data_IF_344833335937
#
_entry.id   IF_344833335937
#
_cell.length_a   1.000
_cell.length_b   1.000
_cell.length_c   1.000
_cell.angle_alpha   90.00
_cell.angle_beta   90.00
_cell.angle_gamma   90.00
#
_symmetry.space_group_name_H-M   'P 1'
#
loop_
_entity.id
_entity.type
_entity.pdbx_description
1 polymer ?
#
# COMPACT_ATOMS: atom_id res chain seq x y z
N UNK A 1 5.43 -17.43 -20.07
CA UNK A 1 6.66 -17.55 -19.92
C UNK A 1 6.56 -15.75 -20.24
N UNK A 2 6.60 -15.21 -21.31
CA UNK A 2 7.61 -13.90 -21.89
C UNK A 2 6.32 -12.84 -20.97
N UNK A 3 5.74 -13.04 -21.37
CA UNK A 3 4.74 -11.76 -20.49
C UNK A 3 4.73 -12.11 -18.96
N UNK A 4 5.01 -12.83 -17.88
CA UNK A 4 5.22 -12.49 -16.74
C UNK A 4 6.94 -12.10 -16.65
N UNK A 5 7.35 -12.11 -17.63
CA UNK A 5 8.96 -12.05 -17.29
C UNK A 5 8.83 -10.14 -17.54
N UNK A 6 7.70 -10.05 -18.54
CA UNK A 6 8.04 -8.31 -18.99
C UNK A 6 7.09 -7.07 -17.99
N UNK A 7 6.55 -8.49 -17.35
CA UNK A 7 5.84 -7.98 -16.08
C UNK A 7 6.40 -7.57 -15.06
N UNK A 8 7.65 -8.59 -14.75
CA UNK A 8 8.19 -8.19 -13.30
C UNK A 8 9.12 -7.32 -13.85
N UNK A 9 10.12 -7.33 -15.18
CA UNK A 9 10.73 -6.04 -16.03
C UNK A 9 10.37 -4.76 -15.51
N UNK A 10 9.13 -4.49 -15.97
CA UNK A 10 8.44 -3.03 -16.00
C UNK A 10 8.09 -3.29 -14.26
N UNK A 11 8.07 -4.09 -12.90
CA UNK A 11 7.86 -3.77 -11.97
C UNK A 11 8.89 -3.72 -11.09
N UNK A 12 10.53 -3.99 -11.58
CA UNK A 12 11.50 -4.13 -10.91
C UNK A 12 12.15 -2.71 -11.56
N UNK A 13 11.76 -2.08 -12.93
CA UNK A 13 11.96 -0.32 -13.70
C UNK A 13 11.15 0.75 -13.22
N UNK A 14 9.97 0.36 -12.28
CA UNK A 14 9.25 1.75 -12.22
C UNK A 14 8.78 1.75 -10.92
N UNK A 15 9.07 0.38 -10.35
CA UNK A 15 8.24 0.27 -8.75
C UNK A 15 9.30 0.85 -7.69
N UNK A 16 8.80 1.03 -6.41
CA UNK A 16 10.26 1.10 -5.31
C UNK A 16 11.06 0.11 -5.59
N UNK A 17 10.95 -1.04 -6.07
CA UNK A 17 12.32 -1.71 -6.11
C UNK A 17 13.64 -0.58 -7.12
N UNK A 18 13.29 0.11 -7.55
CA UNK A 18 13.97 0.86 -8.43
C UNK A 18 14.85 1.59 -7.95
N UNK A 19 13.90 2.27 -6.66
CA UNK A 19 14.02 3.70 -6.06
C UNK A 19 14.90 3.10 -4.92
N UNK A 20 14.35 1.97 -4.39
CA UNK A 20 15.40 1.39 -2.97
C UNK A 20 17.02 0.73 -3.70
N UNK A 21 17.17 0.59 -4.81
CA UNK A 21 18.63 0.33 -5.48
C UNK A 21 18.99 1.47 -5.84
N UNK A 22 18.41 2.46 -6.43
CA UNK A 22 18.78 3.88 -6.61
C UNK A 22 19.66 4.14 -5.20
N UNK A 23 18.91 4.12 -4.35
CA UNK A 23 19.33 5.04 -2.84
C UNK A 23 20.23 4.01 -2.00
N UNK A 24 20.22 2.77 -2.35
CA UNK A 24 21.19 2.08 -1.90
C UNK A 24 22.66 2.02 -2.17
N UNK A 25 22.94 2.42 -4.14
CA UNK A 25 23.95 2.79 -4.94
C UNK A 25 24.22 3.92 -5.01
N UNK A 26 23.87 4.74 -4.46
CA UNK A 26 24.20 6.69 -5.02
C UNK A 26 23.29 7.05 -3.67
N UNK A 27 23.21 6.50 -2.19
CA UNK A 27 23.24 7.32 -0.94
C UNK A 27 21.54 7.95 -1.07
N UNK A 28 21.02 8.78 -2.29
CA UNK A 28 19.92 9.49 -2.40
C UNK A 28 19.25 8.59 -3.87
N UNK A 29 17.91 9.64 -4.29
CA UNK A 29 17.06 9.26 -5.31
C UNK A 29 17.09 10.60 -5.92
N UNK A 30 17.63 10.56 -6.97
CA UNK A 30 17.40 12.36 -7.71
C UNK A 30 15.92 12.53 -8.15
N UNK A 31 15.42 13.75 -7.90
CA UNK A 31 14.49 14.27 -8.17
C UNK A 31 13.85 13.85 -9.21
N UNK A 32 14.52 13.90 -10.55
CA UNK A 32 14.37 13.36 -11.81
C UNK A 32 13.74 11.72 -11.65
N UNK A 33 14.02 11.26 -10.94
CA UNK A 33 14.02 9.79 -10.80
C UNK A 33 12.68 9.19 -10.96
N UNK A 34 11.54 9.73 -10.05
CA UNK A 34 9.92 9.25 -10.27
C UNK A 34 8.94 9.98 -11.75
N UNK A 35 10.32 10.48 -12.23
CA UNK A 35 9.93 11.37 -13.63
C UNK A 35 9.97 9.67 -14.76
N UNK A 36 11.04 9.29 -14.69
CA UNK A 36 11.64 8.32 -15.27
C UNK A 36 11.04 7.03 -15.33
N UNK A 37 10.71 6.30 -13.93
CA UNK A 37 9.48 5.98 -13.42
C UNK A 37 8.56 5.84 -14.10
N UNK A 38 7.66 7.40 -14.03
CA UNK A 38 6.60 7.22 -15.25
C UNK A 38 6.70 7.49 -16.61
N UNK A 39 8.18 7.58 -17.23
CA UNK A 39 8.28 7.39 -18.47
C UNK A 39 8.48 6.25 -18.92
N UNK A 40 8.46 5.21 -17.98
CA UNK A 40 8.44 3.91 -18.62
C UNK A 40 7.01 3.26 -18.92
N UNK A 41 6.45 3.75 -18.41
CA UNK A 41 4.50 3.28 -17.91
C UNK A 41 4.54 4.09 -19.34
N UNK A 42 4.52 5.34 -19.63
CA UNK A 42 3.95 6.19 -20.59
C UNK A 42 4.93 5.54 -21.68
N UNK A 43 5.80 4.66 -21.70
CA UNK A 43 6.26 4.11 -22.68
C UNK A 43 5.56 2.89 -23.38
N UNK A 44 5.80 1.81 -22.36
CA UNK A 44 5.24 0.80 -22.23
C UNK A 44 3.87 0.29 -22.61
N UNK A 45 3.21 1.65 -22.14
CA UNK A 45 1.39 1.71 -22.32
C UNK A 45 0.99 1.25 -23.70
N UNK A 46 1.50 2.89 -24.27
CA UNK A 46 1.75 2.53 -26.08
C UNK A 46 1.89 1.60 -27.28
N UNK A 47 3.11 1.26 -26.53
CA UNK A 47 3.61 -0.63 -27.23
C UNK A 47 2.75 -1.48 -26.70
N UNK A 48 1.98 -1.47 -25.52
CA UNK A 48 1.04 -2.91 -25.73
C UNK A 48 0.11 -2.22 -26.46
N UNK A 49 -0.70 -1.21 -27.40
CA UNK A 49 -1.13 -1.70 -28.42
C UNK A 49 -0.84 -2.01 -29.70
N UNK A 50 0.54 -1.47 -29.96
CA UNK A 50 1.07 -2.19 -31.16
C UNK A 50 1.62 -3.32 -31.25
N UNK A 51 2.01 -3.75 -30.08
CA UNK A 51 2.46 -5.32 -29.83
C UNK A 51 1.76 -6.45 -29.18
N UNK A 52 1.40 -7.42 -29.86
CA UNK A 52 0.51 -8.37 -29.06
C UNK A 52 1.37 -8.89 -28.22
N UNK A 53 2.67 -9.08 -27.92
CA UNK A 53 3.90 -9.42 -26.95
C UNK A 53 3.37 -8.48 -25.28
N UNK A 54 3.12 -7.55 -25.92
CA UNK A 54 2.66 -6.57 -24.83
C UNK A 54 1.54 -6.49 -24.31
N UNK A 55 0.44 -6.81 -25.14
CA UNK A 55 -0.66 -6.58 -24.83
C UNK A 55 -1.40 -7.08 -23.43
N UNK A 56 -0.78 -7.81 -22.36
CA UNK A 56 -0.98 -8.50 -21.29
C UNK A 56 -0.81 -6.85 -20.37
N UNK A 57 0.33 -6.50 -20.15
CA UNK A 57 1.15 -5.71 -19.46
C UNK A 57 0.12 -4.27 -19.15
N UNK A 58 -0.77 -4.26 -20.42
CA UNK A 58 -1.75 -2.65 -20.77
C UNK A 58 -2.26 -2.36 -19.61
N UNK A 59 -2.94 -3.53 -18.86
CA UNK A 59 -3.69 -2.81 -17.85
C UNK A 59 -3.06 -2.52 -16.12
N UNK A 60 -1.52 -3.21 -16.05
CA UNK A 60 -0.97 -2.70 -15.37
C UNK A 60 0.03 -1.62 -15.61
N UNK A 61 0.51 -0.98 -16.81
CA UNK A 61 0.74 -0.17 -17.27
C UNK A 61 -0.07 1.05 -17.08
N UNK A 62 -1.60 1.27 -17.39
CA UNK A 62 -2.40 2.48 -17.52
C UNK A 62 -2.96 2.67 -16.07
N UNK A 63 -2.29 1.60 -14.97
CA UNK A 63 -3.35 1.61 -13.63
C UNK A 63 -1.83 2.41 -12.83
N UNK A 64 -1.25 1.22 -12.95
CA UNK A 64 0.49 1.77 -12.25
C UNK A 64 0.73 2.74 -12.51
N UNK A 65 0.69 3.21 -13.74
CA UNK A 65 1.36 4.52 -14.65
C UNK A 65 0.70 5.75 -14.33
N UNK A 66 -0.85 5.94 -13.48
CA UNK A 66 -1.80 6.59 -13.53
C UNK A 66 -1.29 6.99 -12.05
N UNK A 67 -1.08 5.97 -11.07
CA UNK A 67 -0.74 6.25 -9.38
C UNK A 67 0.49 6.66 -9.72
N UNK A 68 1.79 6.24 -10.45
CA UNK A 68 2.97 6.84 -10.20
C UNK A 68 2.49 8.40 -10.74
N UNK A 69 1.65 8.92 -11.62
CA UNK A 69 1.91 10.20 -12.42
C UNK A 69 0.74 11.20 -11.58
N UNK A 70 -0.54 10.71 -10.63
CA UNK A 70 -1.17 11.33 -9.73
C UNK A 70 -0.22 11.67 -8.52
N UNK A 71 0.65 10.66 -7.71
CA UNK A 71 1.75 10.07 -6.65
C UNK A 71 2.81 12.01 -6.97
N UNK A 72 3.17 11.56 -7.70
CA UNK A 72 4.10 12.41 -8.25
C UNK A 72 3.90 14.00 -8.41
N UNK A 73 2.32 14.47 -8.76
CA UNK A 73 1.84 15.80 -8.73
C UNK A 73 1.30 16.12 -8.13
N UNK A 74 0.64 15.21 -6.87
CA UNK A 74 -0.03 15.81 -5.52
C UNK A 74 0.78 15.15 -4.15
N UNK A 75 1.16 14.60 -3.98
CA UNK A 75 1.72 13.92 -2.70
C UNK A 75 3.20 13.47 -2.57
N UNK A 76 4.31 14.82 -3.16
CA UNK A 76 5.32 14.65 -3.08
C UNK A 76 5.90 14.79 -1.60
N UNK A 77 6.81 14.22 -1.53
CA UNK A 77 7.08 13.96 -0.29
C UNK A 77 7.59 15.02 0.82
N UNK A 78 8.21 16.05 0.00
CA UNK A 78 8.50 17.09 0.67
C UNK A 78 7.28 17.96 1.07
N UNK A 79 5.92 17.67 0.91
CA UNK A 79 5.42 18.52 0.93
C UNK A 79 4.48 18.01 2.23
N UNK A 80 4.07 16.52 2.66
CA UNK A 80 4.00 15.99 4.24
C UNK A 80 4.68 16.75 5.35
N UNK A 81 6.23 16.71 4.85
CA UNK A 81 7.06 17.62 6.02
C UNK A 81 6.68 19.08 5.92
N UNK A 82 6.79 19.11 4.99
CA UNK A 82 5.76 21.00 4.94
C UNK A 82 4.89 21.16 5.70
N UNK A 83 3.33 20.78 5.62
CA UNK A 83 2.74 20.26 6.21
C UNK A 83 2.79 20.43 7.69
N UNK A 84 3.72 19.48 8.22
CA UNK A 84 3.71 18.94 9.64
C UNK A 84 4.41 20.01 9.97
N UNK A 85 5.30 20.33 9.82
CA UNK A 85 6.77 21.93 9.87
C UNK A 85 5.52 22.55 10.35
N UNK A 86 5.02 23.02 9.24
CA UNK A 86 3.79 24.67 9.05
C UNK A 86 3.03 24.73 9.97
N UNK A 87 2.21 23.67 9.96
CA UNK A 87 0.90 23.46 10.65
C UNK A 87 0.83 22.77 12.28
N UNK A 88 2.00 21.74 12.35
CA UNK A 88 2.04 20.53 13.29
C UNK A 88 1.32 19.43 13.08
N UNK A 89 1.25 18.58 13.37
CA UNK A 89 1.13 17.06 13.71
C UNK A 89 -0.39 16.77 13.87
N UNK A 90 -1.29 17.30 14.15
CA UNK A 90 -2.98 17.46 13.89
C UNK A 90 -3.32 18.03 12.64
N UNK A 91 -3.14 19.29 12.34
CA UNK A 91 -3.81 19.71 11.36
C UNK A 91 -2.55 19.37 9.78
N UNK A 92 -1.50 18.98 10.01
CA UNK A 92 -1.11 18.64 8.83
C UNK A 92 -0.52 17.23 8.78
N UNK A 93 -1.15 16.46 9.53
CA UNK A 93 -1.64 14.91 9.25
C UNK A 93 -3.33 15.07 8.24
N UNK A 94 -4.18 15.81 9.20
CA UNK A 94 -5.67 15.93 8.52
C UNK A 94 -5.36 16.69 6.96
N UNK A 95 -4.49 17.02 6.64
CA UNK A 95 -4.23 17.61 4.89
C UNK A 95 -3.39 16.90 4.30
N UNK A 96 -2.65 15.87 4.73
CA UNK A 96 -2.16 14.77 3.99
C UNK A 96 -3.14 13.65 3.82
N UNK A 97 -4.04 13.45 5.00
CA UNK A 97 -5.06 12.40 5.20
C UNK A 97 -6.08 12.67 3.79
N UNK A 98 -6.90 14.04 3.86
CA UNK A 98 -7.38 15.18 2.77
C UNK A 98 -6.80 14.44 1.36
N UNK A 99 -5.83 14.87 1.44
CA UNK A 99 -4.89 14.73 -0.32
C UNK A 99 -4.74 13.22 -0.28
N UNK A 100 -4.06 12.32 0.55
CA UNK A 100 -4.51 11.03 0.19
C UNK A 100 -6.18 10.55 -0.38
N UNK A 101 -7.18 11.43 0.34
CA UNK A 101 -8.39 10.76 0.07
C UNK A 101 -8.80 11.11 -1.53
N UNK A 102 -8.01 12.45 -1.77
CA UNK A 102 -8.38 12.56 -2.87
C UNK A 102 -7.68 12.09 -4.60
N UNK A 103 -6.40 11.77 -4.22
CA UNK A 103 -5.51 10.32 -4.65
C UNK A 103 -6.48 9.10 -4.52
N UNK A 104 -6.68 8.89 -3.95
CA UNK A 104 -7.95 7.40 -3.74
C UNK A 104 -8.75 7.54 -4.82
N UNK A 105 -9.76 8.19 -4.21
CA UNK A 105 -10.62 8.74 -5.24
C UNK A 105 -10.40 8.96 -6.71
N UNK A 106 -9.87 9.29 -7.26
CA UNK A 106 -9.25 9.21 -8.42
C UNK A 106 -8.86 8.51 -9.19
N UNK A 107 -7.74 7.43 -8.26
CA UNK A 107 -7.57 6.38 -8.86
C UNK A 107 -8.06 5.20 -8.64
N UNK A 108 -9.62 4.98 -7.64
CA UNK A 108 -10.76 4.26 -7.77
C UNK A 108 -11.66 4.36 -9.34
N UNK A 109 -11.80 6.19 -9.15
CA UNK A 109 -12.58 6.18 -10.75
C UNK A 109 -11.97 5.88 -12.04
N UNK A 110 -10.20 5.79 -12.25
CA UNK A 110 -9.63 5.53 -13.10
C UNK A 110 -10.34 3.75 -13.16
N UNK A 111 -9.60 3.27 -12.17
CA UNK A 111 -9.80 2.12 -11.71
C UNK A 111 -11.23 1.44 -12.33
N UNK A 112 -12.27 2.07 -11.87
CA UNK A 112 -13.92 1.71 -12.43
C UNK A 112 -13.90 1.87 -13.77
N UNK A 113 -13.47 2.75 -14.40
CA UNK A 113 -13.95 3.29 -15.49
C UNK A 113 -12.77 2.65 -16.29
N UNK A 114 -11.68 1.36 -16.31
CA UNK A 114 -11.26 0.71 -16.97
C UNK A 114 -11.97 -0.91 -16.64
N UNK A 115 -12.65 -1.12 -15.54
CA UNK A 115 -13.35 -2.07 -15.25
C UNK A 115 -14.72 -2.11 -15.31
N UNK A 116 -15.29 -1.14 -15.28
CA UNK A 116 -16.64 -0.67 -15.56
C UNK A 116 -17.40 -1.66 -14.37
N UNK A 117 -17.27 -1.94 -13.17
CA UNK A 117 -17.82 -2.65 -12.20
C UNK A 117 -17.21 -2.37 -10.57
N UNK A 118 -17.94 -2.19 -10.08
CA UNK A 118 -17.49 -2.47 -8.47
C UNK A 118 -16.67 -3.47 -8.12
N UNK A 119 -17.18 -4.36 -8.06
CA UNK A 119 -17.19 -5.89 -8.00
C UNK A 119 -15.81 -5.77 -8.47
N UNK A 120 -15.36 -5.64 -9.77
CA UNK A 120 -14.35 -5.76 -10.94
C UNK A 120 -13.06 -4.88 -10.07
N UNK A 121 -13.52 -3.85 -8.98
CA UNK A 121 -12.07 -3.49 -8.82
C UNK A 121 -12.42 -3.87 -6.86
N UNK A 122 -12.95 -4.70 -6.70
CA UNK A 122 -13.07 -5.17 -5.02
C UNK A 122 -13.70 -4.26 -4.33
N UNK A 123 -14.17 -3.05 -4.61
CA UNK A 123 -14.92 -1.77 -3.90
C UNK A 123 -16.35 -2.29 -3.40
N UNK A 124 -15.81 -3.65 -2.44
CA UNK A 124 -17.57 -4.06 -1.27
C UNK A 124 -17.02 -4.79 0.01
N UNK A 125 -17.37 -5.09 0.60
CA UNK A 125 -17.02 -5.89 1.97
C UNK A 125 -16.49 -6.70 1.57
N UNK A 126 -17.18 -7.94 1.20
CA UNK A 126 -16.78 -8.85 0.70
C UNK A 126 -17.43 -10.07 1.40
N UNK A 127 -17.27 -11.34 0.66
CA UNK A 127 -17.45 -12.65 1.67
C UNK A 127 -16.48 -13.25 3.01
N UNK A 128 -16.87 -12.46 4.15
CA UNK A 128 -15.86 -12.29 5.26
C UNK A 128 -15.92 -13.64 5.62
N UNK A 129 -17.05 -14.46 5.54
CA UNK A 129 -16.52 -16.01 6.47
C UNK A 129 -16.18 -17.05 5.08
N UNK A 130 -15.30 -16.46 4.32
CA UNK A 130 -15.01 -17.36 3.01
C UNK A 130 -13.81 -18.27 3.17
N UNK A 131 -13.42 -19.16 3.10
CA UNK A 131 -12.57 -20.37 3.46
C UNK A 131 -11.04 -19.49 2.41
N UNK A 132 -10.09 -19.85 3.75
CA UNK A 132 -8.77 -19.43 3.13
C UNK A 132 -8.18 -20.72 1.80
N UNK A 133 -7.56 -20.29 1.03
CA UNK A 133 -7.13 -20.81 -0.27
C UNK A 133 -5.73 -20.78 -0.33
N UNK A 134 -4.39 -21.72 -0.76
CA UNK A 134 -4.86 -22.99 -0.72
C UNK A 134 -4.10 -24.02 0.60
N UNK A 135 -3.64 -24.66 0.12
CA UNK A 135 -3.52 -26.42 1.15
C UNK A 135 -2.02 -25.89 2.01
N UNK A 136 -1.27 -25.11 1.73
CA UNK A 136 -0.19 -24.84 2.70
C UNK A 136 -0.44 -24.47 4.19
N UNK A 137 -1.72 -23.79 4.47
CA UNK A 137 -2.37 -23.31 5.37
C UNK A 137 -3.36 -24.67 5.97
N UNK A 138 -3.64 -25.67 5.51
CA UNK A 138 -4.89 -26.81 5.44
C UNK A 138 -4.11 -27.53 5.96
N UNK A 139 -4.03 -27.66 7.50
CA UNK A 139 -3.75 -28.89 8.28
C UNK A 139 -4.84 -29.28 8.27
N UNK A 140 -5.12 -30.88 8.42
CA UNK A 140 -6.10 -31.43 8.57
C UNK A 140 -6.92 -31.01 9.38
N UNK A 141 -8.47 -30.78 9.01
CA UNK A 141 -9.05 -29.91 9.87
C UNK A 141 -10.23 -29.58 8.75
N UNK A 142 -11.43 -28.85 9.01
CA UNK A 142 -12.01 -27.96 8.53
C UNK A 142 -11.38 -26.47 7.86
N UNK A 143 -11.60 -26.04 6.73
CA UNK A 143 -11.16 -24.97 5.80
C UNK A 143 -10.97 -24.10 7.00
N UNK A 144 -9.53 -23.36 6.63
CA UNK A 144 -9.52 -21.87 7.75
C UNK A 144 -10.29 -21.42 7.04
N UNK A 145 -11.08 -20.06 7.77
CA UNK A 145 -11.79 -18.35 7.43
C UNK A 145 -11.39 -17.64 7.30
N UNK A 146 -11.55 -16.66 6.79
CA UNK A 146 -10.80 -15.19 6.70
C UNK A 146 -11.61 -14.40 7.92
N UNK A 147 -12.46 -15.00 8.21
CA UNK A 147 -13.27 -14.33 9.65
C UNK A 147 -12.42 -14.61 11.00
N UNK A 148 -11.42 -15.85 11.01
CA UNK A 148 -10.51 -15.97 11.99
C UNK A 148 -9.08 -14.91 11.52
N UNK A 149 -8.62 -15.64 10.33
CA UNK A 149 -7.56 -15.51 9.85
C UNK A 149 -7.18 -13.44 9.62
N UNK A 150 -8.40 -12.90 9.36
CA UNK A 150 -8.00 -11.62 9.01
C UNK A 150 -8.04 -10.81 10.31
N UNK A 151 -8.54 -11.08 11.24
CA UNK A 151 -8.64 -10.26 12.74
C UNK A 151 -7.22 -10.52 13.35
N UNK A 152 -6.57 -11.86 13.08
CA UNK A 152 -5.11 -12.74 13.80
C UNK A 152 -4.25 -11.57 12.99
N UNK A 153 -4.20 -12.19 11.56
CA UNK A 153 -2.96 -10.98 10.83
C UNK A 153 -3.49 -9.59 11.25
N UNK A 154 -4.00 -8.89 11.32
CA UNK A 154 -4.38 -7.46 11.73
C UNK A 154 -3.69 -7.18 13.20
N UNK A 155 -3.60 -7.91 14.37
CA UNK A 155 -3.60 -7.88 15.19
C UNK A 155 -2.11 -8.23 15.42
N UNK A 156 -1.92 -9.36 14.64
CA UNK A 156 -0.52 -10.20 14.80
C UNK A 156 0.76 -8.66 14.01
N UNK A 157 0.17 -7.82 12.97
CA UNK A 157 0.81 -6.92 12.42
C UNK A 157 0.87 -5.85 13.68
N UNK A 158 -0.29 -5.13 14.34
CA UNK A 158 -0.20 -4.54 15.39
C UNK A 158 0.47 -4.82 16.25
N UNK A 159 0.83 -6.23 16.41
CA UNK A 159 1.84 -6.11 17.74
C UNK A 159 3.43 -6.18 17.35
N UNK A 160 3.73 -6.65 16.32
CA UNK A 160 4.86 -6.19 15.43
C UNK A 160 5.32 -5.13 15.59
N UNK A 161 4.49 -4.25 15.08
CA UNK A 161 4.92 -2.81 15.33
C UNK A 161 5.00 -1.87 16.57
N UNK A 162 3.83 -2.45 17.36
CA UNK A 162 4.19 -2.40 18.84
C UNK A 162 5.28 -2.54 19.08
N UNK A 163 6.12 -3.65 18.94
CA UNK A 163 7.31 -4.28 19.18
C UNK A 163 8.35 -3.62 18.67
N UNK A 164 8.26 -3.10 17.68
CA UNK A 164 9.52 -2.22 16.76
C UNK A 164 9.40 -1.06 17.51
N UNK A 165 8.26 -0.18 17.16
CA UNK A 165 8.83 0.98 18.42
C UNK A 165 9.01 1.10 19.35
N UNK A 166 8.52 0.06 20.16
CA UNK A 166 9.50 0.13 21.64
C UNK A 166 10.38 -0.34 22.13
N UNK A 167 11.17 -1.17 20.62
CA UNK A 167 12.45 -1.44 20.44
C UNK A 167 12.97 0.17 19.83
N UNK A 168 12.52 0.56 19.44
CA UNK A 168 13.03 1.88 19.09
C UNK A 168 13.03 3.01 19.71
N UNK A 169 12.32 2.99 20.88
CA UNK A 169 12.43 4.38 22.13
C UNK A 169 11.09 4.98 21.67
N UNK A 170 9.72 4.82 22.13
CA UNK A 170 8.05 5.08 21.98
C UNK A 170 8.72 6.79 23.30
N UNK A 171 7.55 7.63 23.10
CA UNK A 171 7.35 9.21 23.97
C UNK A 171 6.85 8.62 25.18
N UNK A 172 7.02 9.86 25.86
CA UNK A 172 6.31 9.80 27.04
C UNK A 172 4.71 10.59 27.16
N UNK A 173 4.90 11.34 25.99
CA UNK A 173 3.43 12.41 25.78
C UNK A 173 2.39 12.11 26.36
N UNK A 174 1.19 12.69 26.58
CA UNK A 174 0.11 12.17 27.19
C UNK A 174 -0.79 11.46 26.17
N UNK A 175 -1.02 10.16 26.56
CA UNK A 175 -2.10 9.28 25.57
C UNK A 175 -3.11 9.86 25.12
N UNK A 176 -3.67 10.79 25.85
CA UNK A 176 -5.12 11.02 25.79
C UNK A 176 -5.93 11.88 24.56
N UNK A 177 -4.56 12.74 23.70
CA UNK A 177 -4.52 14.02 23.12
C UNK A 177 -4.43 13.31 21.63
N UNK A 178 -3.62 12.07 21.38
CA UNK A 178 -3.46 11.19 20.12
C UNK A 178 -4.84 10.24 19.78
N UNK A 179 -5.39 10.02 20.62
CA UNK A 179 -5.31 8.29 20.54
C UNK A 179 -7.14 8.22 19.56
N UNK A 180 -7.75 9.27 19.90
CA UNK A 180 -8.68 9.27 18.75
C UNK A 180 -8.60 9.87 17.25
N UNK A 181 -7.26 10.91 16.90
CA UNK A 181 -6.60 10.86 16.04
C UNK A 181 -5.83 9.98 15.50
N UNK A 182 -5.26 9.18 16.24
CA UNK A 182 -4.63 7.61 15.56
C UNK A 182 -5.64 6.61 14.97
N UNK A 183 -6.37 7.12 15.45
CA UNK A 183 -7.95 5.81 14.81
C UNK A 183 -8.63 6.39 13.70
N UNK A 184 -8.52 7.94 13.59
CA UNK A 184 -9.56 8.43 12.89
C UNK A 184 -8.33 8.14 11.25
N UNK A 185 -7.18 8.67 11.77
CA UNK A 185 -5.71 8.41 10.25
C UNK A 185 -4.98 7.37 10.07
N UNK A 186 -5.21 6.47 10.64
CA UNK A 186 -5.09 4.76 10.90
C UNK A 186 -6.31 4.16 9.44
N UNK A 187 -7.80 4.77 9.96
CA UNK A 187 -8.78 4.58 9.13
C UNK A 187 -8.82 4.89 7.69
N UNK A 188 -8.19 6.20 7.37
CA UNK A 188 -8.05 6.72 6.16
C UNK A 188 -7.08 6.31 5.62
N UNK A 189 -5.99 6.35 6.18
CA UNK A 189 -4.52 5.63 5.30
C UNK A 189 -4.49 4.33 5.14
N UNK A 190 -5.19 3.58 5.74
CA UNK A 190 -5.42 1.83 5.54
C UNK A 190 -6.44 2.09 4.12
N UNK A 191 -7.65 3.13 4.04
CA UNK A 191 -8.25 3.35 3.05
C UNK A 191 -7.33 3.47 1.91
N UNK A 192 -6.51 4.72 2.02
CA UNK A 192 -6.27 4.97 0.80
C UNK A 192 -5.37 4.28 0.19
N UNK A 193 -4.30 3.21 0.85
CA UNK A 193 -3.27 2.35 0.63
C UNK A 193 -4.30 1.34 0.14
N UNK A 194 -4.56 0.63 0.46
CA UNK A 194 -5.72 -0.20 0.10
C UNK A 194 -6.55 0.27 -1.24
N UNK A 195 -7.30 1.16 -1.16
CA UNK A 195 -7.66 1.34 -2.94
C UNK A 195 -6.17 2.12 -3.94
N UNK A 196 -5.39 2.13 -3.32
CA UNK A 196 -3.89 2.20 -4.70
C UNK A 196 -3.65 0.65 -4.62
N UNK A 197 -3.18 0.09 -3.81
CA UNK A 197 -1.98 -0.96 -3.85
C UNK A 197 -3.14 -2.42 -3.93
N UNK A 198 -4.87 -2.51 -3.64
CA UNK A 198 -5.58 -3.74 -3.56
C UNK A 198 -6.11 -3.66 -4.79
N UNK A 199 -7.18 -2.35 -4.48
CA UNK A 199 -8.39 -2.41 -5.20
C UNK A 199 -7.80 -1.58 -6.91
N UNK A 200 -6.90 -1.10 -6.76
CA UNK A 200 -6.57 -0.87 -8.20
C UNK A 200 -5.71 -1.33 -9.03
N UNK A 201 -4.66 -1.74 -8.50
CA UNK A 201 -3.55 -2.47 -8.96
C UNK A 201 -3.56 -3.75 -8.86
N UNK A 202 -4.44 -5.00 -8.22
CA UNK A 202 -4.91 -6.23 -8.22
C UNK A 202 -6.10 -6.56 -9.32
N UNK A 203 -6.67 -5.24 -9.30
CA UNK A 203 -7.57 -5.59 -10.20
C UNK A 203 -7.28 -5.52 -11.69
N UNK A 204 -6.25 -4.72 -11.75
CA UNK A 204 -5.30 -4.51 -12.83
C UNK A 204 -4.13 -5.50 -13.79
N UNK A 205 -4.06 -5.97 -12.65
CA UNK A 205 -2.83 -7.26 -13.27
C UNK A 205 -3.37 -8.86 -13.07
N UNK A 206 -4.94 -9.11 -12.70
CA UNK A 206 -5.65 -10.52 -11.81
C UNK A 206 -6.28 -10.71 -13.32
N UNK A 207 -6.56 -9.87 -14.11
CA UNK A 207 -7.13 -10.75 -15.26
C UNK A 207 -6.03 -11.34 -16.34
N UNK A 208 -5.22 -10.63 -16.54
CA UNK A 208 -3.92 -10.81 -17.43
C UNK A 208 -3.00 -11.62 -16.96
N UNK A 209 -2.74 -12.01 -15.48
CA UNK A 209 -1.62 -12.53 -14.97
C UNK A 209 -2.31 -13.57 -13.63
N UNK A 210 -3.23 -14.25 -13.57
CA UNK A 210 -4.17 -14.64 -12.38
C UNK A 210 -3.52 -14.19 -11.00
N UNK A 211 -4.24 -14.77 -9.96
CA UNK A 211 -4.24 -14.60 -9.07
C UNK A 211 -2.70 -14.46 -8.31
N UNK A 212 -2.10 -15.30 -8.48
CA UNK A 212 -0.48 -15.60 -7.61
C UNK A 212 -0.16 -14.12 -8.30
N UNK A 213 0.15 -14.19 -9.33
CA UNK A 213 1.08 -12.54 -10.12
C UNK A 213 0.07 -11.45 -9.04
N UNK A 214 -1.12 -11.01 -8.85
CA UNK A 214 -1.41 -10.22 -8.76
C UNK A 214 -1.22 -9.97 -7.38
N UNK A 215 -1.34 -10.87 -6.29
CA UNK A 215 -1.03 -10.57 -5.27
C UNK A 215 0.42 -10.10 -5.28
N UNK A 216 1.67 -11.13 -5.38
CA UNK A 216 3.41 -11.03 -5.47
C UNK A 216 3.52 -9.33 -6.12
N UNK A 217 3.05 -9.30 -7.26
CA UNK A 217 2.93 -7.35 -7.58
C UNK A 217 2.57 -6.69 -6.56
N UNK A 218 1.62 -6.80 -6.25
CA UNK A 218 1.15 -5.93 -5.07
C UNK A 218 1.69 -6.26 -3.72
N UNK A 219 2.14 -7.43 -3.10
CA UNK A 219 2.84 -7.34 -2.10
C UNK A 219 4.53 -6.92 -2.65
N UNK A 220 5.24 -6.65 -3.38
CA UNK A 220 6.04 -5.85 -3.63
C UNK A 220 6.71 -4.57 -3.56
N UNK A 221 5.56 -4.52 -4.65
CA UNK A 221 5.51 -2.67 -5.10
C UNK A 221 5.19 -1.99 -2.99
N UNK A 222 4.02 -2.85 -2.67
CA UNK A 222 3.07 -1.80 -1.61
C UNK A 222 5.09 -2.02 -0.44
N UNK A 223 5.42 -3.34 -0.35
CA UNK A 223 5.93 -3.61 0.49
C UNK A 223 7.96 -2.71 0.54
N UNK A 224 8.30 -3.18 -0.29
CA UNK A 224 9.37 -2.19 -0.89
C UNK A 224 8.84 -0.69 -0.91
N UNK A 225 8.20 -0.26 -1.04
CA UNK A 225 7.33 0.92 -0.74
C UNK A 225 7.68 1.33 0.54
N UNK A 226 7.99 0.57 1.47
CA UNK A 226 7.67 0.97 2.83
C UNK A 226 9.69 1.06 3.60
N UNK A 227 10.41 1.21 2.43
CA UNK A 227 11.47 0.96 2.86
C UNK A 227 12.04 2.22 3.44
N UNK A 228 10.95 3.95 3.33
CA UNK A 228 11.56 5.15 4.38
C UNK A 228 10.33 5.08 5.09
N UNK A 229 9.33 3.95 5.42
CA UNK A 229 8.11 4.01 6.09
C UNK A 229 8.37 4.36 7.31
N UNK A 230 7.69 3.64 8.25
CA UNK A 230 7.59 3.48 9.41
C UNK A 230 6.47 1.81 10.01
N UNK A 231 7.16 0.80 9.90
CA UNK A 231 8.44 0.69 10.50
C UNK A 231 9.39 1.01 8.87
N UNK A 232 10.58 1.53 8.91
CA UNK A 232 11.51 1.67 7.96
C UNK A 232 12.82 0.40 7.73
N UNK A 233 13.37 0.65 6.25
CA UNK A 233 14.49 -0.53 6.15
C UNK A 233 14.09 -1.39 6.18
N UNK A 234 14.97 -2.70 5.98
CA UNK A 234 14.56 -4.24 6.06
C UNK A 234 13.23 -5.01 6.64
N UNK A 235 13.35 -4.15 7.97
CA UNK A 235 12.34 -4.65 8.96
C UNK A 235 10.76 -4.23 8.62
N UNK A 236 11.02 -2.87 7.88
CA UNK A 236 9.75 -2.04 7.14
C UNK A 236 9.46 -3.17 5.62
N UNK A 237 9.85 -3.16 5.38
CA UNK A 237 9.77 -4.03 4.27
C UNK A 237 9.46 -5.52 4.23
N UNK A 238 9.65 -6.24 5.16
CA UNK A 238 9.64 -7.27 5.54
C UNK A 238 8.03 -7.59 6.29
N UNK A 239 7.83 -6.70 6.89
CA UNK A 239 6.11 -6.51 7.83
C UNK A 239 5.26 -6.16 6.88
N UNK A 240 5.37 -5.20 6.06
CA UNK A 240 4.40 -4.34 5.21
C UNK A 240 4.68 -5.70 3.56
N UNK A 241 5.39 -6.05 3.76
CA UNK A 241 5.43 -7.75 2.57
C UNK A 241 4.34 -8.19 3.12
N UNK A 242 4.60 -8.94 4.41
CA UNK A 242 3.47 -9.95 4.69
C UNK A 242 1.94 -9.26 4.70
N UNK A 243 2.17 -8.19 5.48
CA UNK A 243 0.74 -7.48 5.74
C UNK A 243 0.28 -7.21 4.08
N UNK A 244 0.89 -7.17 2.99
CA UNK A 244 0.83 -7.09 2.03
C UNK A 244 0.13 -7.86 1.24
N UNK A 245 0.70 -9.23 1.14
CA UNK A 245 0.83 -10.49 0.86
C UNK A 245 -0.77 -11.25 1.11
N UNK A 246 -1.12 -10.88 2.76
CA UNK A 246 -2.39 -11.43 3.51
C UNK A 246 -3.85 -10.58 2.93
N UNK A 247 -3.32 -9.23 2.62
CA UNK A 247 -4.30 -8.34 2.44
C UNK A 247 -4.77 -8.41 0.73
N UNK A 248 -3.92 -8.79 0.10
CA UNK A 248 -3.83 -8.41 -1.59
C UNK A 248 -4.86 -10.45 -1.87
N UNK A 249 -4.53 -11.76 -1.14
CA UNK A 249 -4.96 -12.59 -0.61
C UNK A 249 -6.22 -12.97 -0.41
N UNK A 250 -6.72 -12.02 0.79
CA UNK A 250 -7.96 -11.73 1.46
C UNK A 250 -8.85 -11.11 0.31
N UNK A 251 -8.36 -9.95 -0.50
CA UNK A 251 -8.85 -9.31 -1.19
C UNK A 251 -9.47 -10.46 -2.49
N UNK A 252 -8.35 -10.80 -3.02
CA UNK A 252 -9.20 -11.56 -4.15
C UNK A 252 -10.01 -13.26 -3.72
N UNK A 253 -9.79 -13.50 -2.29
CA UNK A 253 -11.05 -14.90 -1.86
C UNK A 253 -11.49 -14.10 -1.27
N UNK A 254 -11.87 -12.81 -0.83
CA UNK A 254 -13.21 -12.77 -0.42
C UNK A 254 -13.79 -11.51 -1.20
N UNK A 255 -13.63 -11.67 -2.15
CA UNK A 255 -13.83 -10.77 -3.27
C UNK A 255 -14.21 -9.26 -2.57
N UNK A 256 -13.59 -8.66 -1.89
CA UNK A 256 -13.70 -7.37 -1.22
C UNK A 256 -12.75 -7.20 0.12
N UNK A 257 -13.03 -5.10 0.09
CA UNK A 257 -11.59 -4.89 0.61
C UNK A 257 -12.02 -4.40 2.50
N UNK A 258 -13.04 -5.26 2.75
CA UNK A 258 -13.42 -5.15 4.25
C UNK A 258 -12.45 -5.84 5.09
N UNK A 259 -11.46 -6.87 4.97
CA UNK A 259 -10.19 -7.51 5.62
C UNK A 259 -8.91 -6.94 5.16
N UNK A 260 -9.00 -6.72 4.20
CA UNK A 260 -7.49 -6.04 3.46
C UNK A 260 -7.23 -4.58 4.17
N UNK A 261 -8.28 -3.89 4.36
CA UNK A 261 -8.53 -2.56 5.18
C UNK A 261 -8.53 -2.44 6.53
N UNK A 262 -9.14 -3.53 6.99
CA UNK A 262 -8.47 -4.14 8.72
C UNK A 262 -7.80 -4.24 9.21
N UNK A 263 -6.81 -5.27 8.19
CA UNK A 263 -5.53 -5.94 8.77
C UNK A 263 -4.49 -4.84 8.52
N UNK A 264 -5.10 -3.68 7.64
CA UNK A 264 -3.86 -2.70 7.57
C UNK A 264 -4.20 -1.43 8.23
N UNK A 265 -5.30 -1.25 8.68
CA UNK A 265 -6.16 -0.41 10.27
C UNK A 265 -5.29 -0.64 10.96
N UNK A 266 -5.15 -1.63 11.82
CA UNK A 266 -4.82 -2.18 13.01
C UNK A 266 -3.30 -2.18 13.40
N UNK A 267 -2.28 -1.97 12.14
CA UNK A 267 -0.63 -1.88 12.44
C UNK A 267 -0.85 -0.50 12.83
N UNK A 268 -1.49 0.39 11.55
CA UNK A 268 -1.66 1.74 11.31
C UNK A 268 -2.02 2.31 12.43
N UNK A 269 -2.80 2.14 13.27
CA UNK A 269 -3.23 2.98 14.46
C UNK A 269 -2.51 2.72 15.71
N UNK A 270 -1.06 1.82 16.03
CA UNK A 270 -0.37 1.84 16.67
C UNK A 270 1.17 3.02 16.02
N UNK A 271 0.93 2.80 14.85
CA UNK A 271 2.18 3.54 13.91
C UNK A 271 1.24 5.44 14.28
N UNK A 272 0.50 5.34 13.74
CA UNK A 272 -0.27 6.75 14.14
C UNK A 272 -0.51 7.78 15.01
N UNK A 273 -0.62 6.55 16.54
CA UNK A 273 -0.68 6.59 17.91
C UNK A 273 1.23 7.34 18.21
N UNK A 274 2.05 5.93 18.09
CA UNK A 274 3.01 6.39 18.75
C UNK A 274 4.11 7.98 17.24
N UNK A 275 3.59 7.51 16.21
CA UNK A 275 3.95 8.87 15.47
C UNK A 275 3.76 10.19 16.38
N UNK A 276 2.44 10.42 16.46
CA UNK A 276 1.91 11.33 17.11
C UNK A 276 2.31 12.35 18.57
N UNK A 277 2.54 11.04 19.42
CA UNK A 277 3.23 11.39 20.99
C UNK A 277 4.74 11.35 20.25
N UNK A 278 5.44 11.29 19.42
CA UNK A 278 6.64 11.39 19.16
C UNK A 278 6.47 13.08 18.50
N UNK A 279 5.70 13.69 17.70
CA UNK A 279 5.87 14.84 17.32
C UNK A 279 5.51 16.22 18.12
N UNK A 280 4.84 15.23 19.55
CA UNK A 280 3.84 16.43 20.33
C UNK A 280 4.67 16.11 21.57
N UNK A 281 5.81 15.49 21.75
CA UNK A 281 7.06 15.46 23.04
C UNK A 281 7.82 16.40 22.62
N UNK A 282 8.17 16.44 21.44
CA UNK A 282 9.02 17.39 20.91
C UNK A 282 9.09 18.77 21.37
N UNK A 283 7.54 19.23 21.07
CA UNK A 283 6.85 20.25 21.32
C UNK A 283 6.97 20.94 22.75
N UNK A 284 7.20 20.16 23.61
CA UNK A 284 7.09 20.27 25.27
C UNK A 284 8.24 20.69 25.82
N UNK A 285 9.23 20.63 25.05
CA UNK A 285 10.88 21.21 25.41
C UNK A 285 11.77 22.17 24.97
N UNK A 286 10.85 22.75 24.27
CA UNK A 286 10.94 24.49 23.64
C UNK A 286 10.63 25.46 23.77
#
# INVERSE_FOLDING_TARGET
MGSTLLLWGLVAAASPVAEVICQIATGSVPAWFAWARIGVMAVALPAGYLTAALRPVRGFCAVYGFILAILALLSGYSRARLYLAEYGFIPGMLLLQLQGLVIAFAVLAFAWLRRRSWSGIFLRAGELAAPVRPAWLSVAGPPLRWRLLGPLVGMAGGLCVLGYVRYTGASTADPRQIALWAVLFAAINAFVEEALFRNALVSAVLPDFGARQAILVSTVIFGVGHWNGLPSGSAGVLMTSALGYFAAKAMIETKGMLWPWFMHFVPDVVVFYYWGLGAIGHRSIG
#
